data_IF_293545382401
#
_entry.id   IF_293545382401
#
_cell.length_a   1.000
_cell.length_b   1.000
_cell.length_c   1.000
_cell.angle_alpha   90.00
_cell.angle_beta   90.00
_cell.angle_gamma   90.00
#
_symmetry.space_group_name_H-M   'P 1'
#
loop_
_entity.id
_entity.type
_entity.pdbx_description
1 polymer ?
#
# COMPACT_ATOMS: atom_id res chain seq x y z
N UNK A 1 39.20 -73.01 -5.26
CA UNK A 1 38.18 -72.36 -4.04
C UNK A 1 38.08 -70.94 -4.70
N UNK A 2 37.01 -70.41 -5.50
CA UNK A 2 36.86 -68.93 -5.81
C UNK A 2 36.25 -68.21 -5.12
N UNK A 3 36.59 -67.07 -4.62
CA UNK A 3 35.13 -66.38 -3.36
C UNK A 3 34.63 -64.84 -4.47
N UNK A 4 33.70 -64.87 -4.48
CA UNK A 4 32.78 -64.31 -4.88
C UNK A 4 32.27 -63.21 -3.87
N UNK A 5 32.76 -61.95 -4.28
CA UNK A 5 32.63 -60.73 -3.49
C UNK A 5 32.04 -59.65 -4.19
N UNK A 6 30.46 -60.42 -3.40
CA UNK A 6 28.91 -59.27 -3.73
C UNK A 6 29.35 -58.06 -3.12
N UNK A 7 29.55 -56.83 -4.44
CA UNK A 7 29.67 -55.41 -3.95
C UNK A 7 27.86 -54.94 -4.07
N UNK A 8 27.90 -54.63 -2.56
CA UNK A 8 26.57 -53.82 -2.44
C UNK A 8 26.21 -52.05 -3.05
N UNK A 9 25.45 -52.19 -3.97
CA UNK A 9 25.07 -50.38 -4.18
C UNK A 9 24.32 -49.76 -3.24
N UNK A 10 24.88 -49.00 -2.64
CA UNK A 10 24.26 -48.36 -1.73
C UNK A 10 23.32 -47.17 -2.66
N UNK A 11 22.14 -47.21 -3.18
CA UNK A 11 21.46 -46.47 -3.29
C UNK A 11 20.92 -45.22 -2.63
N UNK A 12 21.38 -44.06 -3.00
CA UNK A 12 21.32 -42.81 -2.52
C UNK A 12 19.82 -42.29 -3.04
N UNK A 13 18.90 -42.21 -2.76
CA UNK A 13 17.57 -41.48 -2.92
C UNK A 13 17.67 -40.18 -2.41
N UNK A 14 17.79 -39.22 -3.97
CA UNK A 14 18.00 -37.78 -3.93
C UNK A 14 16.25 -37.59 -3.70
N UNK A 15 15.67 -37.16 -2.33
CA UNK A 15 14.60 -36.40 -2.22
C UNK A 15 14.38 -35.61 -2.94
N UNK A 16 13.30 -34.76 -3.88
CA UNK A 16 13.61 -33.48 -4.14
C UNK A 16 13.25 -32.64 -3.20
N UNK A 17 14.09 -31.66 -2.72
CA UNK A 17 14.21 -30.75 -2.27
C UNK A 17 12.29 -30.07 -2.80
N UNK A 18 12.06 -29.80 -2.07
CA UNK A 18 10.49 -29.35 -2.20
C UNK A 18 10.85 -28.04 -1.91
N UNK A 19 11.17 -27.24 -3.75
CA UNK A 19 11.08 -25.58 -3.00
C UNK A 19 10.04 -24.68 -2.69
N UNK A 20 10.00 -24.17 -1.72
CA UNK A 20 9.37 -22.89 -1.00
C UNK A 20 9.47 -22.09 -2.11
N UNK A 21 7.93 -22.38 -2.96
CA UNK A 21 7.39 -21.38 -3.94
C UNK A 21 7.16 -19.91 -2.91
N UNK A 22 8.32 -19.41 -3.49
CA UNK A 22 8.00 -18.22 -2.81
C UNK A 22 7.13 -17.09 -3.36
N UNK A 23 6.41 -16.81 -2.25
CA UNK A 23 5.08 -16.28 -2.65
C UNK A 23 5.48 -14.83 -3.20
N UNK A 24 4.78 -14.55 -4.07
CA UNK A 24 5.75 -13.14 -5.08
C UNK A 24 4.39 -12.47 -4.88
N UNK A 25 3.77 -11.50 -3.13
CA UNK A 25 3.19 -10.87 -2.93
C UNK A 25 3.87 -9.31 -2.44
N UNK A 26 3.39 -8.02 -3.27
CA UNK A 26 4.55 -6.96 -3.05
C UNK A 26 3.94 -6.41 -1.68
N UNK A 27 4.86 -6.38 -0.67
CA UNK A 27 5.15 -5.58 0.45
C UNK A 27 4.91 -4.08 0.39
N UNK A 28 3.68 -3.33 0.70
CA UNK A 28 3.84 -2.05 0.74
C UNK A 28 3.93 -1.82 2.27
N UNK A 29 4.63 -0.52 2.44
CA UNK A 29 4.65 0.03 3.67
C UNK A 29 3.53 1.10 4.32
N UNK A 30 2.93 0.89 5.14
CA UNK A 30 1.84 1.59 5.43
C UNK A 30 2.15 2.40 5.94
N UNK A 31 1.70 3.89 5.61
CA UNK A 31 2.39 5.41 5.82
C UNK A 31 3.35 5.41 6.34
N UNK A 32 4.56 4.37 5.64
CA UNK A 32 5.88 3.99 5.54
C UNK A 32 5.98 2.70 6.96
N UNK A 33 7.06 3.16 7.26
CA UNK A 33 7.54 1.72 8.12
C UNK A 33 6.45 2.14 9.75
N UNK A 34 5.44 2.97 9.59
CA UNK A 34 4.21 3.39 10.71
C UNK A 34 4.37 2.85 11.97
N UNK A 35 4.83 1.52 11.64
CA UNK A 35 4.93 0.65 13.12
C UNK A 35 6.63 1.31 14.15
N UNK A 36 7.23 1.70 13.40
CA UNK A 36 8.64 2.01 14.13
C UNK A 36 8.72 3.37 13.74
N UNK A 37 8.11 4.29 13.31
CA UNK A 37 8.26 5.43 12.91
C UNK A 37 7.34 6.12 12.74
N UNK A 38 6.86 7.83 13.08
CA UNK A 38 5.85 8.33 13.14
C UNK A 38 5.21 8.52 11.35
N UNK A 39 3.85 7.82 11.45
CA UNK A 39 3.10 7.85 10.28
C UNK A 39 3.28 8.72 9.01
N UNK A 40 3.33 8.97 8.08
CA UNK A 40 3.23 9.99 6.83
C UNK A 40 4.52 10.70 7.47
N UNK A 41 5.70 10.33 7.26
CA UNK A 41 6.82 11.28 7.94
C UNK A 41 7.90 10.94 6.64
N UNK A 42 8.75 11.89 6.20
CA UNK A 42 9.87 11.07 5.76
C UNK A 42 10.56 10.30 6.43
N UNK A 43 10.50 10.38 7.85
CA UNK A 43 11.48 9.70 8.59
C UNK A 43 10.46 7.89 8.42
N UNK A 44 9.42 7.75 8.27
CA UNK A 44 8.87 6.70 8.65
C UNK A 44 8.81 5.70 6.92
N UNK A 45 8.88 6.94 5.76
CA UNK A 45 9.42 6.29 4.40
C UNK A 45 10.50 5.98 4.17
N UNK A 46 11.42 6.51 4.89
CA UNK A 46 12.54 6.11 4.61
C UNK A 46 12.99 4.90 4.94
N UNK A 47 12.34 5.02 6.61
CA UNK A 47 12.29 3.24 7.33
C UNK A 47 11.85 2.22 6.54
N UNK A 48 10.67 2.50 5.65
CA UNK A 48 9.87 1.73 4.65
C UNK A 48 10.88 1.23 4.01
N UNK A 49 11.75 1.69 3.43
CA UNK A 49 12.47 1.53 1.95
C UNK A 49 13.98 1.02 2.76
N UNK A 50 14.73 1.28 3.72
CA UNK A 50 15.57 0.37 4.27
C UNK A 50 15.24 -0.93 4.66
N UNK A 51 13.78 -0.86 5.40
CA UNK A 51 13.59 -2.60 5.77
C UNK A 51 12.95 -3.08 4.22
N UNK A 52 13.29 -2.86 3.17
CA UNK A 52 13.22 -3.64 2.00
C UNK A 52 11.68 -3.62 1.53
N UNK A 53 10.92 -2.97 2.16
CA UNK A 53 9.37 -2.59 1.01
C UNK A 53 9.13 -2.34 -0.33
N UNK A 54 8.98 -2.97 -0.97
CA UNK A 54 8.75 -3.07 -2.41
C UNK A 54 8.27 -1.75 -2.39
N UNK A 55 6.74 -1.17 -2.10
CA UNK A 55 6.22 -0.11 -2.36
C UNK A 55 6.09 0.76 -0.72
N UNK A 56 5.85 1.89 -0.64
CA UNK A 56 5.21 2.34 0.06
C UNK A 56 4.36 3.55 0.22
N UNK A 57 3.22 3.31 1.08
CA UNK A 57 2.16 4.04 1.13
C UNK A 57 1.84 5.44 1.68
N UNK A 58 1.65 6.65 1.23
CA UNK A 58 1.32 7.61 2.00
C UNK A 58 -0.26 8.23 1.75
N UNK A 59 -0.42 9.00 2.44
CA UNK A 59 -1.92 9.97 2.27
C UNK A 59 -1.45 11.36 1.95
N UNK A 60 -2.57 11.82 1.56
CA UNK A 60 -2.26 13.23 0.99
C UNK A 60 -3.67 14.19 0.99
N UNK A 61 -3.30 15.29 2.02
CA UNK A 61 -4.24 16.27 1.45
C UNK A 61 -3.53 17.92 0.56
N UNK A 62 -4.58 18.70 0.04
CA UNK A 62 -4.13 20.24 -0.12
C UNK A 62 -4.36 21.13 1.15
N UNK A 63 -3.04 21.75 1.46
CA UNK A 63 -2.93 22.88 2.19
C UNK A 63 -3.59 23.96 1.48
N UNK A 64 -4.14 24.76 2.23
CA UNK A 64 -5.03 25.85 2.47
C UNK A 64 -4.07 27.18 1.02
N UNK A 65 -3.08 26.96 1.01
CA UNK A 65 -2.15 27.64 -0.27
C UNK A 65 -1.67 26.38 -1.17
N UNK A 66 -2.19 25.70 -0.96
CA UNK A 66 -2.10 24.84 -2.46
C UNK A 66 -1.49 23.65 -3.10
N UNK A 67 -0.63 23.71 -1.40
CA UNK A 67 0.52 22.56 -1.35
C UNK A 67 -0.23 21.51 -1.19
N UNK A 68 0.58 20.06 -2.11
CA UNK A 68 -0.02 18.75 -1.11
C UNK A 68 1.17 18.31 -0.23
N UNK A 69 0.16 17.94 1.06
CA UNK A 69 1.30 17.49 2.23
C UNK A 69 1.50 16.26 2.83
N UNK A 70 1.51 15.56 2.91
CA UNK A 70 1.49 14.20 3.58
C UNK A 70 0.95 14.03 4.88
N UNK A 71 -0.50 13.65 4.90
CA UNK A 71 -1.16 13.14 6.42
C UNK A 71 -2.55 12.93 6.44
N UNK A 72 -2.64 11.64 7.36
CA UNK A 72 -4.24 10.87 7.00
C UNK A 72 -5.15 11.49 7.68
N UNK A 73 -5.39 12.53 8.56
CA UNK A 73 -6.66 12.48 9.38
C UNK A 73 -6.79 13.80 8.18
N UNK A 74 -8.00 14.57 8.53
CA UNK A 74 -8.45 15.47 7.50
C UNK A 74 -8.06 16.92 9.14
N UNK A 75 -7.69 16.64 9.77
CA UNK A 75 -7.28 18.10 10.99
C UNK A 75 -5.78 16.93 11.77
N UNK A 76 -5.40 17.75 12.04
CA UNK A 76 -3.74 17.57 12.68
C UNK A 76 -3.97 17.65 14.34
N UNK A 77 -4.93 17.63 14.51
CA UNK A 77 -5.52 16.75 15.77
C UNK A 77 -4.55 15.97 16.61
N UNK A 78 -4.74 14.46 16.13
CA UNK A 78 -4.27 13.17 16.14
C UNK A 78 -2.82 13.46 16.70
N UNK A 79 -2.26 13.88 15.75
CA UNK A 79 -0.76 13.90 15.69
C UNK A 79 -0.13 14.82 16.61
N UNK A 80 -0.26 15.92 16.07
CA UNK A 80 0.01 17.13 16.76
C UNK A 80 -0.90 18.17 17.46
N UNK A 81 -1.64 17.38 18.59
CA UNK A 81 -2.85 18.33 19.26
C UNK A 81 -3.15 19.34 18.83
N UNK A 82 -3.36 20.20 17.79
CA UNK A 82 -3.48 21.19 17.22
C UNK A 82 -5.47 20.55 15.87
N UNK A 83 -6.25 21.37 16.94
CA UNK A 83 -8.21 20.69 16.41
C UNK A 83 -7.67 22.04 15.38
N UNK A 84 -7.35 21.85 13.99
CA UNK A 84 -7.38 22.50 12.97
C UNK A 84 -7.96 21.45 11.88
N UNK A 85 -8.47 21.86 10.42
CA UNK A 85 -8.83 21.11 9.17
C UNK A 85 -7.23 21.47 8.40
N UNK A 86 -6.37 20.36 7.75
CA UNK A 86 -5.87 20.32 7.27
C UNK A 86 -5.90 21.42 5.93
N UNK A 87 -6.76 21.37 5.15
CA UNK A 87 -7.09 22.59 4.37
C UNK A 87 -7.37 23.81 4.52
N UNK A 88 -7.81 23.52 5.86
CA UNK A 88 -7.52 25.30 6.31
C UNK A 88 -6.43 26.41 6.70
N UNK A 89 -5.12 25.32 6.61
CA UNK A 89 -3.51 25.92 7.17
C UNK A 89 -2.81 26.14 6.25
N UNK A 90 -1.98 26.56 5.89
CA UNK A 90 -1.10 26.87 4.98
C UNK A 90 0.22 25.88 5.36
N UNK A 91 0.87 25.95 4.14
CA UNK A 91 2.04 24.63 4.25
C UNK A 91 2.91 25.08 5.37
N UNK A 92 3.48 26.48 5.46
CA UNK A 92 3.93 27.27 6.43
C UNK A 92 3.63 26.79 8.16
N UNK A 93 1.88 26.86 8.38
CA UNK A 93 1.37 26.76 9.88
C UNK A 93 1.56 24.55 9.81
N UNK A 94 1.52 23.99 8.87
CA UNK A 94 1.88 23.09 8.73
C UNK A 94 2.88 22.36 8.96
N UNK A 95 3.90 22.92 8.63
CA UNK A 95 5.49 22.91 9.42
C UNK A 95 5.58 22.95 10.15
N UNK A 96 4.97 23.90 11.07
CA UNK A 96 5.42 24.48 12.56
C UNK A 96 5.29 23.31 13.81
N UNK A 97 4.19 22.38 13.22
CA UNK A 97 3.62 21.21 13.94
C UNK A 97 4.19 19.59 14.06
N UNK A 98 4.74 19.72 15.49
CA UNK A 98 5.84 18.31 15.95
C UNK A 98 4.49 17.64 15.64
N UNK A 99 4.77 16.26 14.56
CA UNK A 99 3.87 15.15 14.48
C UNK A 99 4.66 13.84 14.43
N UNK A 100 5.49 14.28 15.26
CA UNK A 100 6.88 12.63 15.54
C UNK A 100 6.56 12.47 17.36
N UNK A 101 6.29 13.77 17.76
CA UNK A 101 6.70 13.49 19.54
C UNK A 101 5.68 12.33 19.97
N UNK A 102 4.51 12.23 19.76
CA UNK A 102 3.65 11.35 19.94
C UNK A 102 4.02 9.65 20.08
N UNK A 103 5.45 9.41 18.84
CA UNK A 103 5.50 8.17 18.87
C UNK A 103 6.92 8.15 19.52
N UNK A 104 7.37 9.34 20.33
CA UNK A 104 8.11 9.27 21.26
C UNK A 104 9.56 9.90 21.25
N UNK A 105 10.13 10.30 22.28
CA UNK A 105 11.15 11.46 22.39
C UNK A 105 12.15 11.57 21.27
N UNK A 106 12.55 10.50 20.66
CA UNK A 106 13.36 10.19 19.37
C UNK A 106 12.95 10.56 18.07
N UNK A 107 11.55 11.01 18.13
CA UNK A 107 10.45 11.80 17.26
C UNK A 107 10.22 13.27 17.23
N UNK A 108 10.87 14.19 18.37
CA UNK A 108 10.73 15.05 18.72
C UNK A 108 11.14 15.82 17.44
N UNK A 109 10.07 16.93 16.83
CA UNK A 109 10.67 17.95 16.01
C UNK A 109 10.51 17.32 14.46
N UNK A 110 9.93 16.22 14.34
CA UNK A 110 9.54 15.86 12.80
C UNK A 110 8.31 16.43 12.35
N UNK A 111 8.19 17.11 11.22
CA UNK A 111 7.47 17.40 10.28
C UNK A 111 6.53 17.12 10.04
N UNK A 112 5.29 17.60 9.03
CA UNK A 112 4.33 17.35 8.10
C UNK A 112 5.66 17.76 6.75
N UNK A 113 5.33 16.28 5.72
CA UNK A 113 6.40 16.54 4.58
C UNK A 113 5.82 17.23 3.69
N UNK A 114 5.70 17.88 2.90
CA UNK A 114 5.72 17.71 1.29
C UNK A 114 5.59 16.58 0.47
N UNK A 115 4.32 16.28 -0.53
CA UNK A 115 4.52 15.13 -1.48
C UNK A 115 6.14 15.23 -2.41
N UNK A 116 6.34 16.28 -2.43
CA UNK A 116 7.92 16.65 -3.47
C UNK A 116 8.59 16.04 -2.27
N UNK A 117 8.72 16.16 -1.28
CA UNK A 117 10.05 16.00 -0.09
C UNK A 117 9.75 14.16 -0.46
N UNK A 118 8.80 13.40 -0.44
CA UNK A 118 8.60 12.07 -0.27
C UNK A 118 8.91 11.49 -1.78
N UNK A 119 7.88 12.46 -3.00
CA UNK A 119 8.61 11.46 -4.10
C UNK A 119 10.52 11.52 -4.68
N UNK A 120 10.99 12.76 -3.92
CA UNK A 120 12.68 12.35 -4.10
C UNK A 120 13.30 11.00 -3.26
N UNK A 121 12.83 10.75 -2.65
CA UNK A 121 13.23 9.65 -1.59
C UNK A 121 12.88 7.93 -2.36
N UNK A 122 12.35 8.08 -3.43
CA UNK A 122 11.48 6.99 -3.92
C UNK A 122 12.65 6.25 -4.77
N UNK A 123 13.18 5.08 -4.19
CA UNK A 123 14.44 4.66 -5.12
C UNK A 123 14.28 3.67 -6.29
N UNK A 124 14.95 3.47 -7.10
CA UNK A 124 15.16 2.68 -8.57
C UNK A 124 14.23 1.65 -8.49
N UNK A 125 12.94 1.38 -9.34
CA UNK A 125 12.44 0.04 -8.77
C UNK A 125 10.92 -0.32 -7.87
N UNK A 126 11.21 1.13 -7.35
CA UNK A 126 10.50 0.86 -5.76
C UNK A 126 9.34 1.69 -6.43
N UNK A 127 7.76 1.46 -5.61
CA UNK A 127 6.75 1.94 -5.94
C UNK A 127 6.69 3.23 -4.95
N UNK A 128 5.58 4.40 -5.13
CA UNK A 128 4.63 4.72 -4.19
C UNK A 128 3.34 4.79 -4.55
N UNK A 129 2.41 4.72 -3.26
CA UNK A 129 1.29 4.78 -3.58
C UNK A 129 0.84 5.56 -2.78
N UNK A 130 0.23 6.59 -3.25
CA UNK A 130 -0.29 7.74 -2.90
C UNK A 130 -2.14 8.04 -2.88
N UNK A 131 -2.22 7.76 -1.55
CA UNK A 131 -3.65 7.70 -1.56
C UNK A 131 -4.40 9.01 -1.34
N UNK A 132 -5.01 9.43 -1.60
CA UNK A 132 -5.97 11.06 -2.26
C UNK A 132 -6.93 11.00 -0.83
N UNK A 133 -6.54 11.67 0.15
CA UNK A 133 -7.97 11.83 0.87
C UNK A 133 -8.73 12.83 0.62
N UNK A 134 -8.20 13.85 0.17
CA UNK A 134 -9.59 14.77 -0.17
C UNK A 134 -10.12 14.78 -1.59
N UNK A 135 -10.55 16.01 -2.54
CA UNK A 135 -11.70 15.79 -3.39
C UNK A 135 -10.77 15.45 -4.45
N UNK A 136 -11.64 15.74 -6.05
CA UNK A 136 -10.69 15.49 -7.15
C UNK A 136 -9.69 16.87 -7.43
N UNK A 137 -10.46 17.92 -6.80
CA UNK A 137 -9.74 19.63 -7.09
C UNK A 137 -8.44 18.93 -7.08
N UNK A 138 -7.66 18.32 -6.42
CA UNK A 138 -6.13 17.93 -6.26
C UNK A 138 -5.45 17.26 -7.33
N UNK A 139 -6.11 16.99 -8.08
CA UNK A 139 -5.54 15.84 -9.22
C UNK A 139 -4.94 16.66 -10.33
N UNK A 140 -5.25 17.75 -10.68
CA UNK A 140 -4.33 18.92 -11.37
C UNK A 140 -3.07 19.28 -11.41
N UNK A 141 -2.71 19.16 -9.34
CA UNK A 141 -1.70 19.47 -8.98
C UNK A 141 -0.86 18.35 -8.11
N UNK A 142 -1.95 16.97 -8.22
CA UNK A 142 -1.05 15.67 -8.43
C UNK A 142 -0.12 15.50 -9.62
N UNK A 143 -0.70 15.85 -10.97
CA UNK A 143 -0.32 15.48 -12.06
C UNK A 143 1.00 16.48 -12.39
N UNK A 144 1.11 17.32 -11.86
CA UNK A 144 2.19 18.65 -11.95
C UNK A 144 3.13 18.05 -11.22
N UNK A 145 2.86 16.96 -9.70
CA UNK A 145 3.97 16.96 -8.93
C UNK A 145 4.43 15.79 -10.11
N UNK A 146 3.79 14.90 -10.13
CA UNK A 146 4.13 13.18 -10.22
C UNK A 146 5.28 13.94 -11.70
N UNK A 147 4.52 14.47 -12.79
CA UNK A 147 5.90 15.09 -13.99
C UNK A 147 7.31 15.70 -13.91
N UNK A 148 6.79 16.55 -12.35
CA UNK A 148 7.86 17.48 -11.71
C UNK A 148 9.46 16.28 -10.91
N UNK A 149 8.71 15.42 -10.59
CA UNK A 149 9.05 14.43 -9.87
C UNK A 149 10.51 13.84 -10.84
N UNK A 150 10.10 13.65 -11.98
CA UNK A 150 10.96 12.64 -13.06
C UNK A 150 10.71 11.16 -12.47
N UNK A 151 10.24 10.92 -11.82
CA UNK A 151 10.22 9.37 -11.38
C UNK A 151 9.13 8.59 -12.52
N UNK A 152 9.59 7.64 -13.26
CA UNK A 152 8.89 6.59 -14.14
C UNK A 152 7.21 6.31 -14.04
N UNK A 153 6.70 6.19 -14.61
CA UNK A 153 5.21 5.84 -14.93
C UNK A 153 5.17 4.91 -13.42
N UNK A 154 6.03 3.40 -13.86
CA UNK A 154 5.15 2.49 -13.07
C UNK A 154 6.00 2.67 -11.81
N UNK A 155 6.61 3.67 -11.20
CA UNK A 155 6.95 3.71 -9.86
C UNK A 155 5.62 4.64 -9.44
N UNK A 156 4.97 5.40 -9.91
CA UNK A 156 4.00 6.02 -8.68
C UNK A 156 2.53 5.18 -8.84
N UNK A 157 2.12 5.48 -8.24
CA UNK A 157 0.33 4.79 -8.00
C UNK A 157 -0.55 5.64 -6.87
N UNK A 158 -2.31 5.99 -7.90
CA UNK A 158 -2.87 6.67 -6.56
C UNK A 158 -3.68 5.76 -6.28
N UNK A 159 -3.95 6.14 -5.19
CA UNK A 159 -5.14 5.44 -4.74
C UNK A 159 -6.51 6.32 -3.84
N UNK A 160 -7.16 6.10 -3.75
CA UNK A 160 -8.54 7.03 -2.92
C UNK A 160 -9.93 5.91 -2.91
N UNK A 161 -10.47 6.30 -1.59
CA UNK A 161 -11.99 5.44 -1.58
C UNK A 161 -12.89 6.68 -2.36
N UNK A 162 -12.60 7.58 -2.59
CA UNK A 162 -13.17 8.86 -3.43
C UNK A 162 -13.44 8.19 -5.25
N UNK A 163 -14.33 7.89 -5.71
CA UNK A 163 -14.20 6.90 -7.10
C UNK A 163 -13.46 8.31 -8.42
N UNK A 164 -14.48 9.46 -7.61
CA UNK A 164 -14.08 10.78 -8.83
C UNK A 164 -12.38 11.03 -8.62
N UNK A 165 -11.98 10.87 -7.79
CA UNK A 165 -10.96 11.04 -7.65
C UNK A 165 -9.54 10.28 -8.56
N UNK A 166 -10.08 8.89 -8.77
CA UNK A 166 -8.85 7.85 -9.24
C UNK A 166 -9.66 7.72 -10.64
N UNK A 167 -11.04 7.93 -11.03
CA UNK A 167 -11.06 8.62 -12.37
C UNK A 167 -10.76 9.56 -13.06
N UNK A 168 -10.81 10.60 -12.94
CA UNK A 168 -9.80 11.49 -13.04
C UNK A 168 -8.36 11.83 -12.84
N UNK A 169 -7.86 10.61 -12.07
CA UNK A 169 -6.68 10.99 -12.11
C UNK A 169 -5.78 9.78 -12.90
N UNK A 170 -6.56 9.00 -13.51
CA UNK A 170 -6.62 7.98 -14.47
C UNK A 170 -6.52 8.54 -16.27
N UNK A 171 -7.55 9.44 -16.40
CA UNK A 171 -7.53 10.12 -17.39
C UNK A 171 -6.99 10.81 -17.61
N UNK A 172 -6.41 11.72 -16.89
CA UNK A 172 -5.36 12.96 -16.90
C UNK A 172 -3.61 12.05 -16.75
N UNK A 173 -3.89 10.97 -16.03
CA UNK A 173 -2.93 10.44 -15.92
C UNK A 173 -2.66 9.01 -16.05
N UNK A 174 -2.83 8.92 -17.72
CA UNK A 174 -2.97 7.35 -18.16
C UNK A 174 -2.02 6.65 -18.11
N UNK A 175 -0.71 6.74 -17.96
CA UNK A 175 0.07 6.18 -17.60
C UNK A 175 0.52 5.20 -16.12
N UNK A 176 0.06 6.07 -15.35
CA UNK A 176 0.11 6.05 -13.77
C UNK A 176 -0.98 5.09 -13.11
N UNK A 177 -0.76 4.03 -13.10
CA UNK A 177 -1.56 2.89 -12.28
C UNK A 177 -2.59 3.53 -11.16
N UNK A 178 -4.33 3.13 -11.22
CA UNK A 178 -4.78 3.82 -10.10
C UNK A 178 -5.85 2.35 -9.71
N UNK A 179 -5.48 2.70 -8.53
CA UNK A 179 -6.64 1.84 -7.55
C UNK A 179 -7.99 1.98 -6.45
N UNK A 180 -9.01 2.00 -6.77
CA UNK A 180 -10.04 2.24 -5.95
C UNK A 180 -10.56 1.75 -5.10
N UNK A 181 -10.29 2.49 -3.76
CA UNK A 181 -10.04 1.67 -2.61
C UNK A 181 -11.52 1.83 -1.80
N UNK A 182 -11.86 0.57 -1.18
CA UNK A 182 -13.19 -0.12 -0.67
C UNK A 182 -12.76 -0.65 0.54
N UNK A 183 -13.59 -0.11 1.48
CA UNK A 183 -13.92 -1.33 2.41
C UNK A 183 -15.39 -1.93 2.21
N UNK A 184 -15.50 -2.93 3.55
CA UNK A 184 -16.85 -3.89 3.06
C UNK A 184 -18.08 -3.73 4.27
N UNK A 185 -19.12 -3.99 3.91
CA UNK A 185 -20.28 -3.68 5.48
C UNK A 185 -20.38 -5.51 4.91
N UNK A 186 -20.41 -6.27 6.01
CA UNK A 186 -21.29 -7.39 5.68
C UNK A 186 -22.37 -7.53 6.50
N UNK A 187 -23.77 -7.79 6.07
CA UNK A 187 -25.15 -8.38 6.84
C UNK A 187 -24.80 -8.79 7.87
N UNK A 188 -25.17 -8.71 8.94
CA UNK A 188 -25.20 -10.12 9.91
C UNK A 188 -25.73 -11.09 10.27
N UNK A 189 -27.63 -11.37 9.28
CA UNK A 189 -27.95 -11.97 8.73
C UNK A 189 -28.13 -12.57 7.53
N UNK A 190 -27.75 -12.00 6.61
CA UNK A 190 -27.48 -12.95 5.18
C UNK A 190 -26.34 -12.88 5.28
N UNK A 191 -25.53 -12.86 5.58
CA UNK A 191 -23.91 -13.04 5.27
C UNK A 191 -23.48 -11.75 3.78
N UNK A 192 -24.35 -11.46 3.20
CA UNK A 192 -24.11 -10.63 2.42
C UNK A 192 -23.37 -9.25 2.21
N UNK A 193 -22.13 -9.54 1.22
CA UNK A 193 -21.13 -8.44 1.49
C UNK A 193 -21.31 -7.11 0.14
N UNK A 194 -21.54 -6.01 0.93
CA UNK A 194 -21.23 -4.79 0.35
C UNK A 194 -20.37 -3.86 0.49
N UNK A 195 -19.74 -3.22 -0.62
CA UNK A 195 -20.18 -3.78 -1.81
C UNK A 195 -19.47 -5.02 -2.71
N UNK A 196 -20.63 -5.58 -3.63
CA UNK A 196 -20.14 -6.84 -4.13
C UNK A 196 -18.62 -6.81 -4.77
N UNK A 197 -18.57 -7.83 -5.50
CA UNK A 197 -16.86 -7.92 -6.48
C UNK A 197 -17.31 -7.56 -7.61
N UNK A 198 -18.72 -8.15 -8.48
CA UNK A 198 -18.98 -7.27 -9.30
C UNK A 198 -19.27 -5.91 -9.49
N UNK A 199 -20.03 -5.28 -8.50
CA UNK A 199 -19.67 -3.54 -8.28
C UNK A 199 -18.76 -2.99 -8.50
N UNK A 200 -17.65 -3.36 -7.47
CA UNK A 200 -16.17 -3.38 -7.73
C UNK A 200 -15.62 -3.48 -9.33
N UNK A 201 -15.66 -4.70 -9.89
CA UNK A 201 -15.03 -5.03 -11.23
C UNK A 201 -15.95 -3.63 -12.50
N UNK A 202 -17.28 -3.28 -12.35
CA UNK A 202 -17.70 -2.72 -13.04
C UNK A 202 -16.87 -1.33 -12.62
N UNK A 203 -16.94 -0.77 -11.60
CA UNK A 203 -16.20 0.74 -11.36
C UNK A 203 -15.05 0.91 -11.79
N UNK A 204 -14.27 -0.12 -11.82
CA UNK A 204 -12.79 -0.32 -11.95
C UNK A 204 -12.66 -0.20 -13.26
N UNK A 205 -13.32 -1.15 -14.10
CA UNK A 205 -13.50 -1.00 -15.63
C UNK A 205 -13.77 0.35 -16.14
N UNK A 206 -15.37 0.89 -15.59
CA UNK A 206 -15.52 1.97 -16.33
C UNK A 206 -14.38 3.08 -16.46
N UNK A 207 -14.10 3.04 -15.20
CA UNK A 207 -12.83 4.13 -14.78
C UNK A 207 -11.54 3.87 -15.44
N UNK A 208 -11.28 2.59 -16.60
CA UNK A 208 -10.06 2.11 -16.99
C UNK A 208 -9.10 1.94 -15.61
N UNK A 209 -9.08 1.41 -14.37
CA UNK A 209 -8.49 1.29 -13.61
C UNK A 209 -7.57 0.20 -13.67
N UNK A 210 -6.48 -0.19 -13.66
CA UNK A 210 -5.53 -1.59 -12.95
C UNK A 210 -6.32 -2.46 -12.28
N UNK A 211 -7.05 -2.13 -10.97
CA UNK A 211 -7.61 -2.59 -10.39
C UNK A 211 -8.59 -2.06 -8.88
N UNK A 212 -8.38 -2.79 -7.99
CA UNK A 212 -9.01 -2.43 -6.63
C UNK A 212 -8.27 -2.60 -5.97
N UNK A 213 -8.56 -2.14 -4.12
CA UNK A 213 -7.09 -2.06 -2.87
C UNK A 213 -8.43 -1.95 -2.19
N UNK A 214 -8.87 -3.24 -1.33
CA UNK A 214 -9.75 -3.45 -0.28
C UNK A 214 -9.23 -3.60 0.65
N UNK A 215 -10.26 -3.79 2.13
CA UNK A 215 -10.30 -3.81 2.96
C UNK A 215 -9.73 -5.96 3.33
N UNK A 216 -8.84 -6.32 3.90
CA UNK A 216 -8.84 -7.33 4.22
C UNK A 216 -10.06 -8.02 4.93
N UNK A 217 -10.73 -7.24 5.79
CA UNK A 217 -11.82 -7.92 6.54
C UNK A 217 -12.77 -8.20 5.73
N UNK A 218 -12.95 -8.77 5.11
CA UNK A 218 -14.19 -8.95 4.41
C UNK A 218 -13.83 -9.56 2.95
N UNK A 219 -12.47 -9.38 2.93
CA UNK A 219 -12.01 -10.23 1.75
C UNK A 219 -12.12 -11.38 2.08
N UNK A 220 -13.52 -12.38 2.08
CA UNK A 220 -13.77 -13.85 2.58
C UNK A 220 -12.69 -15.22 2.06
N UNK A 221 -13.12 -15.21 0.73
CA UNK A 221 -13.08 -16.09 0.09
C UNK A 221 -12.33 -16.31 -1.27
N UNK A 222 -11.83 -17.05 -1.95
CA UNK A 222 -11.38 -17.39 -3.01
C UNK A 222 -12.20 -16.83 -4.09
N UNK A 223 -13.58 -17.04 -3.81
CA UNK A 223 -14.31 -16.71 -5.10
C UNK A 223 -14.40 -15.17 -5.69
N UNK A 224 -14.21 -14.61 -4.32
CA UNK A 224 -13.91 -12.72 -4.35
C UNK A 224 -13.02 -12.64 -5.08
N UNK A 225 -11.97 -13.43 -4.96
CA UNK A 225 -10.26 -12.95 -6.23
C UNK A 225 -10.05 -13.55 -7.72
N UNK A 226 -11.31 -14.53 -7.51
CA UNK A 226 -10.79 -15.26 -8.76
C UNK A 226 -11.80 -14.41 -9.58
N UNK A 227 -12.71 -13.62 -9.14
CA UNK A 227 -13.84 -13.26 -10.23
C UNK A 227 -12.85 -11.87 -10.69
N UNK A 228 -12.32 -10.93 -9.71
CA UNK A 228 -11.37 -9.85 -10.14
C UNK A 228 -10.23 -10.34 -10.50
N UNK A 229 -10.10 -11.51 -10.58
CA UNK A 229 -7.87 -12.26 -11.64
C UNK A 229 -9.00 -12.28 -13.05
N UNK A 230 -9.91 -13.00 -13.17
CA UNK A 230 -10.54 -13.02 -14.20
C UNK A 230 -11.41 -12.13 -14.94
N UNK A 231 -11.59 -11.21 -14.72
CA UNK A 231 -11.90 -9.54 -15.09
C UNK A 231 -10.27 -8.94 -15.34
N UNK A 232 -9.46 -9.52 -15.28
CA UNK A 232 -7.95 -9.03 -15.83
C UNK A 232 -7.42 -7.69 -14.72
N UNK A 233 -7.73 -7.84 -13.50
CA UNK A 233 -7.75 -6.48 -12.48
C UNK A 233 -6.88 -6.94 -11.80
N UNK A 234 -5.89 -6.46 -10.88
CA UNK A 234 -5.02 -6.59 -9.61
C UNK A 234 -6.04 -6.28 -8.39
N UNK A 235 -5.62 -7.10 -7.58
CA UNK A 235 -6.31 -7.16 -5.97
C UNK A 235 -4.94 -6.82 -4.87
N UNK A 236 -5.17 -5.54 -4.17
CA UNK A 236 -4.64 -5.46 -3.66
C UNK A 236 -5.58 -5.34 -1.45
N UNK A 237 -4.67 -5.21 -0.95
CA UNK A 237 -5.35 -5.17 0.34
C UNK A 237 -4.81 -4.72 1.77
N UNK A 238 -5.25 -3.82 2.70
CA UNK A 238 -5.06 -3.13 3.62
C UNK A 238 -5.41 -3.40 4.81
N UNK A 239 -5.29 -3.22 6.01
CA UNK A 239 -3.83 -3.19 6.55
C UNK A 239 -3.47 -4.39 7.38
N UNK A 240 -3.15 -5.23 6.94
CA UNK A 240 -2.08 -6.74 7.27
C UNK A 240 -1.30 -6.70 8.22
N UNK A 241 -1.26 -6.96 9.35
CA UNK A 241 -0.50 -7.00 10.56
C UNK A 241 -0.35 -8.55 11.28
N UNK A 242 -1.07 -9.70 11.10
CA UNK A 242 -1.28 -10.70 11.02
C UNK A 242 -0.86 -11.50 9.95
N UNK A 243 0.45 -12.79 10.02
CA UNK A 243 1.18 -13.34 9.13
C UNK A 243 0.26 -14.11 8.71
N UNK A 244 -0.68 -14.74 9.59
CA UNK A 244 -1.51 -15.77 9.23
C UNK A 244 -2.40 -15.52 7.71
N UNK A 245 -3.06 -14.40 8.62
CA UNK A 245 -4.05 -13.38 7.40
C UNK A 245 -2.59 -13.33 6.33
N UNK A 246 -1.70 -12.91 6.10
CA UNK A 246 -0.86 -12.16 5.37
C UNK A 246 -0.91 -13.68 4.68
N UNK A 247 0.01 -14.55 4.85
CA UNK A 247 0.24 -16.19 4.56
C UNK A 247 -1.14 -16.60 3.42
N UNK A 248 -2.42 -16.77 4.29
CA UNK A 248 -3.42 -17.10 3.62
C UNK A 248 -4.04 -16.16 2.12
N UNK A 249 -3.37 -14.91 2.00
CA UNK A 249 -3.95 -13.92 0.97
C UNK A 249 -3.04 -14.30 -0.01
N UNK A 250 -1.84 -14.82 0.50
CA UNK A 250 -0.53 -14.63 -0.59
C UNK A 250 -0.67 -16.30 -0.76
N UNK A 251 -1.01 -17.22 -0.19
CA UNK A 251 -1.66 -18.37 -0.48
C UNK A 251 -2.63 -18.29 -2.04
N UNK A 252 -3.54 -17.99 -1.64
CA UNK A 252 -4.52 -17.32 -2.61
C UNK A 252 -4.30 -16.48 -4.14
N UNK A 253 -3.14 -15.61 -3.78
CA UNK A 253 -2.44 -14.94 -5.22
C UNK A 253 -3.15 -13.36 -5.06
N UNK A 254 -3.16 -12.80 -4.34
CA UNK A 254 -3.53 -11.64 -4.18
C UNK A 254 -1.92 -11.01 -4.91
N UNK A 255 -2.28 -9.81 -5.46
CA UNK A 255 -1.26 -8.90 -5.65
C UNK A 255 -0.15 -8.14 -4.87
N UNK A 256 -0.79 -7.65 -3.78
CA UNK A 256 0.10 -6.61 -2.68
C UNK A 256 -0.97 -6.61 -1.53
N UNK A 257 0.02 -6.29 -0.24
CA UNK A 257 -0.71 -6.78 0.83
C UNK A 257 0.21 -5.02 1.41
N UNK A 258 -0.59 -4.06 2.05
CA UNK A 258 -0.30 -2.73 2.74
C UNK A 258 0.09 -3.82 4.52
N UNK A 259 1.14 -2.93 4.89
CA UNK A 259 1.49 -3.32 6.31
C UNK A 259 1.85 -2.11 7.12
N UNK A 260 1.59 -2.08 8.04
CA UNK A 260 2.52 -1.12 9.39
C UNK A 260 4.14 -1.45 9.52
N UNK A 261 4.37 -3.21 8.87
CA UNK A 261 5.23 -3.78 9.74
C UNK A 261 5.86 -4.33 8.23
N UNK A 262 6.65 -3.72 7.26
CA UNK A 262 7.06 -4.64 6.40
C UNK A 262 8.16 -5.35 6.16
N UNK A 263 9.16 -5.35 7.27
CA UNK A 263 10.53 -6.17 7.75
C UNK A 263 10.18 -7.54 8.23
N UNK A 264 8.87 -7.30 9.07
CA UNK A 264 8.47 -7.94 9.70
C UNK A 264 7.77 -9.04 9.36
N UNK A 265 6.91 -8.93 8.46
CA UNK A 265 6.05 -9.46 7.56
C UNK A 265 6.34 -9.95 6.26
N UNK A 266 8.04 -9.84 5.79
CA UNK A 266 8.44 -10.13 4.60
C UNK A 266 9.05 -11.53 5.29
N UNK A 267 9.77 -11.39 6.48
CA UNK A 267 10.43 -12.36 7.80
C UNK A 267 9.42 -13.35 7.49
N UNK A 268 8.22 -13.15 8.17
CA UNK A 268 6.97 -14.25 8.43
C UNK A 268 6.48 -14.52 7.16
N UNK A 269 6.41 -14.13 5.86
CA UNK A 269 6.01 -14.88 4.66
C UNK A 269 7.39 -15.84 4.41
N UNK A 270 8.38 -15.27 4.48
CA UNK A 270 9.75 -16.20 4.36
C UNK A 270 9.60 -17.68 4.99
N UNK A 271 8.94 -17.71 5.82
CA UNK A 271 9.66 -18.92 6.84
C UNK A 271 8.10 -20.29 6.60
#
# INVERSE_FOLDING_TARGET
>A
MKSFLTKAALACVLMPCQGVVAVDVEIIAHRGASHDAPENTLESVKLGWEQGADAVEIDVYLSKDGYIVVHHDGTTKKLAGVDRKVVDQTLAELQQLDVGAWKGDKWKGVRIPKLADVLATIPEGRRLFVEVKCGPEIVPDLAKAFRRSGKKPKQLVVISFNYEVVKQAKARLPKIECFYLSSFKVDEESGEQTPSAEKLIDLAKAAKLEGINVSYKGLGDRAFLDKVKAAGLELFTWTVNSPDVARRLAKLGINGITTDRPAWLRRELSK
#
